data_IF_488629863358
#
_entry.id   IF_488629863358
#
_cell.length_a   1.000
_cell.length_b   1.000
_cell.length_c   1.000
_cell.angle_alpha   90.00
_cell.angle_beta   90.00
_cell.angle_gamma   90.00
#
_symmetry.space_group_name_H-M   'P 1'
#
loop_
_entity.id
_entity.type
_entity.pdbx_description
1 polymer ?
#
# COMPACT_ATOMS: atom_id res chain seq x y z
N UNK A 1 -16.35 16.08 -8.56
CA UNK A 1 -16.56 15.46 -7.59
C UNK A 1 -16.76 16.13 -6.64
N UNK A 2 -17.85 15.80 -5.69
CA UNK A 2 -17.76 16.81 -4.07
C UNK A 2 -17.58 15.46 -2.94
N UNK A 3 -16.49 15.74 -2.00
CA UNK A 3 -16.44 14.99 -0.76
C UNK A 3 -17.12 15.48 0.47
N UNK A 4 -17.77 14.04 1.20
CA UNK A 4 -17.68 14.80 2.63
C UNK A 4 -16.84 13.94 3.76
N UNK A 5 -16.28 15.11 4.72
CA UNK A 5 -15.37 14.48 4.95
C UNK A 5 -16.42 14.26 6.86
N UNK A 6 -15.93 13.04 7.30
CA UNK A 6 -16.19 12.73 8.94
C UNK A 6 -15.17 11.98 9.44
N UNK A 7 -14.26 12.66 10.25
CA UNK A 7 -12.94 12.23 10.93
C UNK A 7 -13.89 11.03 12.21
N UNK A 8 -13.32 9.74 12.47
CA UNK A 8 -13.75 8.58 13.73
C UNK A 8 -12.76 8.13 14.20
N UNK A 9 -11.71 9.00 14.17
CA UNK A 9 -11.11 8.89 15.10
C UNK A 9 -9.67 9.87 15.13
N UNK A 10 -9.04 9.94 16.10
CA UNK A 10 -7.60 10.53 16.24
C UNK A 10 -6.49 9.23 16.92
N UNK A 11 -5.24 9.05 16.08
CA UNK A 11 -4.31 8.03 15.93
C UNK A 11 -3.16 8.80 15.80
N UNK A 12 -2.23 9.31 16.56
CA UNK A 12 -0.98 9.80 16.36
C UNK A 12 0.00 9.60 15.59
N UNK A 13 0.11 9.50 14.31
CA UNK A 13 0.47 9.25 13.16
C UNK A 13 0.17 8.11 12.39
N UNK A 14 -1.40 7.93 12.45
CA UNK A 14 -1.53 7.27 11.43
C UNK A 14 -1.24 6.91 10.10
N UNK A 15 -1.24 6.09 9.97
CA UNK A 15 -0.63 5.63 8.54
C UNK A 15 -0.99 3.97 7.59
N UNK A 16 -0.90 3.27 8.57
CA UNK A 16 -1.56 1.93 7.84
C UNK A 16 -2.85 1.50 7.81
N UNK A 17 -3.79 1.59 6.57
CA UNK A 17 -4.97 1.35 6.28
C UNK A 17 -4.97 -0.14 5.63
N UNK A 18 -6.17 -0.91 6.20
CA UNK A 18 -6.95 -1.84 5.16
C UNK A 18 -8.63 -2.00 5.44
N UNK A 19 -9.23 -3.25 5.17
CA UNK A 19 -10.43 -3.26 5.67
C UNK A 19 -9.84 -4.92 6.27
N UNK A 20 -10.35 -5.33 7.32
CA UNK A 20 -10.11 -6.82 7.72
C UNK A 20 -11.82 -7.55 7.84
N UNK A 21 -11.99 -8.42 7.42
CA UNK A 21 -13.19 -9.57 7.87
C UNK A 21 -12.69 -10.40 9.10
N UNK A 22 -13.68 -10.20 10.32
CA UNK A 22 -13.77 -11.25 10.96
C UNK A 22 -15.02 -11.12 11.54
N UNK A 23 -15.46 -12.45 12.72
CA UNK A 23 -16.57 -12.16 12.81
C UNK A 23 -18.20 -11.98 12.04
N UNK A 24 -17.79 -12.42 10.90
CA UNK A 24 -18.75 -12.35 9.84
C UNK A 24 -18.68 -11.17 9.24
N UNK A 25 -18.18 -10.13 9.25
CA UNK A 25 -18.61 -8.63 9.18
C UNK A 25 -17.31 -7.82 9.04
N UNK A 26 -17.49 -6.92 7.70
CA UNK A 26 -16.09 -6.46 7.20
C UNK A 26 -15.50 -5.19 8.11
N UNK A 27 -14.93 -4.71 8.54
CA UNK A 27 -14.42 -3.66 9.15
C UNK A 27 -13.18 -2.59 8.73
N UNK A 28 -13.01 -1.23 8.79
CA UNK A 28 -11.81 -0.50 8.59
C UNK A 28 -11.44 -0.58 9.56
N UNK A 29 -9.67 -0.64 8.99
CA UNK A 29 -8.63 -1.33 10.27
C UNK A 29 -7.72 0.37 9.37
N UNK A 30 -7.33 1.21 10.90
CA UNK A 30 -6.08 1.56 11.09
C UNK A 30 -4.70 1.71 12.40
N UNK A 31 -3.46 1.98 11.99
CA UNK A 31 -2.87 1.73 12.51
C UNK A 31 -1.52 2.89 12.69
N UNK A 32 -0.60 3.13 13.08
CA UNK A 32 0.23 3.87 12.84
C UNK A 32 1.83 3.77 12.92
N UNK A 33 2.44 4.84 12.26
CA UNK A 33 3.85 4.41 12.05
C UNK A 33 4.35 4.43 13.38
N UNK A 34 3.87 4.97 14.45
CA UNK A 34 4.69 5.08 15.63
C UNK A 34 3.84 3.81 16.86
N UNK A 35 4.24 4.30 17.84
CA UNK A 35 4.19 3.16 18.92
C UNK A 35 2.95 3.09 19.56
N UNK A 36 1.21 2.97 18.38
CA UNK A 36 0.21 3.46 18.96
C UNK A 36 -0.61 2.04 18.22
N UNK A 37 -1.79 2.18 18.70
CA UNK A 37 -2.59 0.93 19.00
C UNK A 37 -3.10 0.63 17.02
N UNK A 38 -3.15 -0.55 17.35
CA UNK A 38 -4.57 -0.37 15.60
C UNK A 38 -5.73 -0.73 16.25
N UNK A 39 -7.02 0.26 15.68
CA UNK A 39 -8.00 -0.18 15.68
C UNK A 39 -8.49 -0.66 14.40
N UNK A 40 -10.26 -1.10 15.08
CA UNK A 40 -11.02 -1.94 13.86
C UNK A 40 -12.05 -0.55 14.12
N UNK A 41 -13.14 -0.54 13.11
CA UNK A 41 -14.01 0.36 13.30
C UNK A 41 -15.54 -0.42 12.00
N UNK A 42 -16.87 -0.25 12.36
CA UNK A 42 -17.87 -0.41 11.46
C UNK A 42 -17.32 0.47 9.96
N UNK A 43 -17.94 -0.04 9.14
CA UNK A 43 -17.93 0.96 7.75
C UNK A 43 -18.37 2.37 7.27
N UNK A 44 -19.46 2.70 8.68
CA UNK A 44 -19.50 3.78 9.18
C UNK A 44 -18.62 4.76 10.10
N UNK A 45 -18.03 3.80 10.56
CA UNK A 45 -16.39 4.48 11.10
C UNK A 45 -17.28 4.05 12.91
N UNK A 46 -17.69 3.67 13.33
CA UNK A 46 -17.87 3.57 15.06
C UNK A 46 -16.99 2.27 15.43
N UNK A 47 -15.78 2.54 16.29
CA UNK A 47 -14.94 2.31 16.92
C UNK A 47 -15.67 0.67 17.54
N UNK A 48 -14.96 -0.63 16.89
CA UNK A 48 -15.06 -1.90 17.16
C UNK A 48 -14.19 -2.53 17.42
N UNK A 49 -13.05 -2.48 17.69
CA UNK A 49 -12.19 -3.06 18.71
C UNK A 49 -10.76 -2.73 18.87
N UNK A 50 -10.01 -3.19 19.43
CA UNK A 50 -8.60 -2.65 20.06
C UNK A 50 -7.90 -3.82 19.11
N UNK A 51 -7.22 -4.39 18.21
CA UNK A 51 -6.67 -5.44 17.72
C UNK A 51 -5.09 -5.80 18.71
N UNK A 52 -4.16 -4.37 18.94
CA UNK A 52 -3.23 -4.33 19.43
C UNK A 52 -3.26 -3.14 20.30
N UNK A 53 -2.33 -3.29 21.51
CA UNK A 53 -2.01 -1.63 22.17
C UNK A 53 -0.81 -1.58 21.46
N UNK A 54 0.01 -1.87 21.93
CA UNK A 54 1.79 -1.74 21.15
C UNK A 54 2.48 -3.15 21.53
N UNK A 55 3.98 -3.12 20.75
CA UNK A 55 4.32 -1.99 20.00
C UNK A 55 3.73 -1.50 19.11
N UNK A 56 3.44 -0.27 18.18
CA UNK A 56 3.19 0.00 16.98
C UNK A 56 4.50 -0.02 15.57
N UNK A 57 4.47 0.53 15.06
CA UNK A 57 5.36 0.95 13.82
C UNK A 57 4.97 0.21 12.84
N UNK A 58 3.51 0.41 12.38
CA UNK A 58 2.90 -0.19 11.21
C UNK A 58 3.10 0.29 9.97
N UNK A 59 3.29 -0.14 8.91
CA UNK A 59 3.01 0.31 7.33
C UNK A 59 2.47 -0.41 6.62
N UNK A 60 2.33 -1.29 6.47
CA UNK A 60 1.49 -2.47 5.88
C UNK A 60 0.63 -3.38 6.91
N UNK A 61 -0.63 -3.67 6.35
CA UNK A 61 -1.63 -4.72 6.76
C UNK A 61 -2.42 -5.74 5.96
N UNK A 62 -2.60 -6.57 5.51
CA UNK A 62 -3.05 -7.58 4.29
C UNK A 62 -3.34 -8.47 5.17
N UNK A 63 -5.04 -8.85 4.66
CA UNK A 63 -5.96 -10.06 5.06
C UNK A 63 -5.35 -11.38 4.62
N UNK A 64 -5.34 -12.40 5.88
CA UNK A 64 -4.92 -13.60 4.74
C UNK A 64 -6.03 -14.08 4.18
N UNK A 65 -6.44 -14.93 3.06
CA UNK A 65 -6.69 -15.08 2.23
C UNK A 65 -7.44 -16.09 2.97
N UNK A 66 -8.97 -15.93 2.69
CA UNK A 66 -10.23 -17.10 3.23
C UNK A 66 -9.97 -17.05 4.76
N UNK A 67 -9.13 -16.74 5.35
CA UNK A 67 -9.22 -16.74 7.03
C UNK A 67 -9.44 -15.51 8.13
N UNK A 68 -10.32 -15.31 9.00
CA UNK A 68 -9.85 -13.97 9.78
C UNK A 68 -8.65 -13.91 10.20
N UNK A 69 -7.67 -13.45 9.66
CA UNK A 69 -6.19 -13.64 10.24
C UNK A 69 -5.59 -11.86 9.26
N UNK A 70 -5.33 -11.12 10.06
CA UNK A 70 -4.62 -10.23 9.94
C UNK A 70 -3.23 -10.44 9.66
N UNK A 71 -2.33 -9.87 8.70
CA UNK A 71 -0.82 -10.00 8.75
C UNK A 71 -0.36 -8.40 8.35
N UNK A 72 0.48 -7.76 9.39
CA UNK A 72 1.14 -6.68 9.34
C UNK A 72 2.33 -6.75 9.98
N UNK A 73 2.92 -5.68 9.29
CA UNK A 73 4.07 -4.94 9.50
C UNK A 73 4.40 -4.53 11.54
N UNK A 74 5.48 -4.60 11.67
CA UNK A 74 5.57 -3.85 12.98
C UNK A 74 6.87 -3.60 13.03
N UNK A 75 7.09 -2.35 14.27
CA UNK A 75 8.45 -1.69 14.62
C UNK A 75 8.98 -0.85 13.36
N UNK A 76 8.51 -0.37 12.69
CA UNK A 76 9.11 0.37 11.45
C UNK A 76 8.70 1.54 12.03
N UNK A 77 9.57 2.22 12.61
CA UNK A 77 9.54 3.80 12.87
C UNK A 77 9.77 5.53 12.08
N UNK A 78 10.75 4.60 11.34
CA UNK A 78 11.08 5.48 9.89
C UNK A 78 12.16 4.70 8.71
N UNK A 79 12.99 5.07 8.10
CA UNK A 79 14.04 3.98 7.35
C UNK A 79 15.17 4.28 8.62
N UNK A 80 14.82 5.42 9.43
CA UNK A 80 16.22 5.09 10.46
C UNK A 80 16.16 4.72 11.66
N UNK A 81 15.02 3.97 11.79
CA UNK A 81 14.86 3.49 12.92
C UNK A 81 13.49 1.99 12.63
N UNK A 82 13.93 0.95 12.49
CA UNK A 82 13.53 -0.32 11.22
C UNK A 82 14.22 -1.57 11.43
N UNK A 83 15.17 -1.60 11.96
CA UNK A 83 16.65 -2.96 12.21
C UNK A 83 15.46 -3.53 12.97
N UNK A 84 14.71 -3.54 13.85
CA UNK A 84 13.67 -4.02 14.59
C UNK A 84 11.98 -4.35 13.73
N UNK A 85 12.60 -4.07 12.48
CA UNK A 85 11.25 -4.74 11.88
C UNK A 85 10.84 -6.17 11.89
N UNK A 86 9.81 -6.56 11.31
CA UNK A 86 8.82 -7.74 11.50
C UNK A 86 7.79 -7.76 10.83
N UNK A 87 7.49 -9.04 10.44
CA UNK A 87 5.97 -9.38 9.83
C UNK A 87 5.54 -10.29 11.38
N UNK A 88 3.97 -9.83 11.45
CA UNK A 88 3.35 -10.61 11.97
C UNK A 88 2.08 -11.13 11.90
N UNK A 89 1.25 -11.95 12.32
CA UNK A 89 0.10 -12.02 12.15
C UNK A 89 -0.76 -11.96 13.65
N UNK A 90 -1.99 -12.06 13.33
CA UNK A 90 -3.31 -11.76 14.00
C UNK A 90 -4.29 -13.20 13.96
N UNK A 91 -4.32 -13.65 15.33
CA UNK A 91 -5.55 -15.00 15.25
C UNK A 91 -6.79 -14.86 16.95
N UNK A 92 -7.68 -14.98 16.27
CA UNK A 92 -8.83 -14.38 17.38
C UNK A 92 -8.54 -16.06 18.10
N UNK A 93 -8.02 -15.90 20.02
CA UNK A 93 -8.40 -17.36 20.25
C UNK A 93 -9.08 -16.79 21.79
N UNK A 94 -9.93 -17.46 22.12
CA UNK A 94 -10.93 -17.90 23.54
C UNK A 94 -11.68 -15.95 23.49
N UNK A 95 -11.80 -15.78 22.14
CA UNK A 95 -12.61 -13.95 21.90
C UNK A 95 -11.28 -12.60 22.51
N UNK A 96 -10.17 -13.14 22.05
CA UNK A 96 -8.89 -12.38 22.50
C UNK A 96 -7.85 -12.31 20.75
N UNK A 97 -7.67 -11.36 21.08
CA UNK A 97 -6.51 -10.88 19.99
C UNK A 97 -4.77 -11.53 20.12
N UNK A 98 -4.84 -12.58 19.64
CA UNK A 98 -3.29 -13.16 20.14
C UNK A 98 -2.32 -12.68 18.58
N UNK A 99 -1.27 -12.26 18.95
CA UNK A 99 -0.47 -11.66 17.97
C UNK A 99 0.76 -12.41 17.66
N UNK A 100 1.45 -13.07 16.87
CA UNK A 100 2.46 -13.81 17.09
C UNK A 100 3.27 -13.23 15.81
N UNK A 101 4.68 -13.11 15.89
CA UNK A 101 5.82 -12.98 15.11
C UNK A 101 5.88 -13.71 13.66
N UNK A 102 5.64 -13.79 12.61
CA UNK A 102 5.74 -14.69 11.63
C UNK A 102 6.66 -14.95 11.13
N UNK A 103 7.49 -13.95 10.98
CA UNK A 103 9.11 -13.68 10.85
C UNK A 103 10.16 -12.09 11.23
N UNK A 104 11.36 -12.02 11.32
CA UNK A 104 12.32 -10.99 11.81
C UNK A 104 12.07 -11.08 10.29
N UNK A 105 12.23 -9.62 9.58
CA UNK A 105 12.78 -9.15 8.44
C UNK A 105 13.38 -7.21 8.69
N UNK A 106 14.42 -7.01 9.09
CA UNK A 106 14.61 -6.02 9.56
C UNK A 106 14.59 -4.78 8.26
N UNK A 107 14.45 -3.43 8.69
CA UNK A 107 13.64 -2.49 7.40
C UNK A 107 12.63 -3.39 6.51
N UNK A 108 11.89 -4.25 6.94
CA UNK A 108 10.90 -4.17 6.32
C UNK A 108 9.06 -3.16 6.40
N UNK A 109 8.79 -2.53 4.87
CA UNK A 109 7.78 -1.57 4.71
C UNK A 109 6.73 -1.91 4.12
N UNK A 110 6.92 -2.52 3.17
CA UNK A 110 5.51 -3.10 2.42
C UNK A 110 5.56 -4.52 1.98
N UNK A 111 4.36 -5.31 2.51
CA UNK A 111 3.97 -6.55 1.52
C UNK A 111 2.67 -6.99 1.00
N UNK A 112 2.39 -8.04 0.50
CA UNK A 112 1.45 -7.97 0.02
C UNK A 112 1.46 -10.02 -0.45
N UNK A 113 0.00 -10.21 -0.86
CA UNK A 113 0.16 -11.40 -1.52
C UNK A 113 -0.62 -11.38 -2.46
N UNK A 114 0.82 -12.21 -3.09
CA UNK A 114 0.46 -12.68 -4.54
C UNK A 114 -0.36 -14.06 -4.56
N UNK A 115 -1.03 -13.96 -5.82
CA UNK A 115 -1.75 -16.03 -6.11
C UNK A 115 -1.29 -15.55 -7.79
N UNK A 116 -1.02 -16.84 -7.81
CA UNK A 116 -0.57 -17.75 -9.60
C UNK A 116 -1.58 -18.88 -9.56
N UNK A 117 -2.67 -19.28 -9.93
CA UNK A 117 -3.45 -20.29 -10.18
C UNK A 117 -4.25 -20.60 -8.64
N UNK A 118 -4.00 -21.68 -8.03
CA UNK A 118 -3.92 -22.13 -6.88
C UNK A 118 -3.04 -21.66 -5.47
N UNK A 119 -2.24 -20.84 -5.80
CA UNK A 119 -0.65 -21.09 -5.37
C UNK A 119 -0.72 -19.21 -4.66
N UNK A 120 -0.39 -19.08 -3.62
CA UNK A 120 -0.48 -18.08 -2.30
C UNK A 120 1.49 -18.21 -2.34
N UNK A 121 1.79 -16.41 -2.60
CA UNK A 121 2.92 -16.35 -2.06
C UNK A 121 3.00 -14.97 -1.55
N UNK A 122 3.81 -14.53 -0.35
CA UNK A 122 4.09 -13.59 0.19
C UNK A 122 5.17 -12.94 -0.55
N UNK A 123 4.90 -12.02 -0.81
CA UNK A 123 5.72 -10.40 -1.15
C UNK A 123 6.48 -9.64 0.01
N UNK A 124 7.55 -9.30 0.13
CA UNK A 124 7.90 -8.22 0.93
C UNK A 124 8.88 -7.27 0.72
N UNK A 125 8.87 -6.02 0.82
CA UNK A 125 10.03 -5.51 0.42
C UNK A 125 10.58 -4.43 2.04
N UNK A 126 11.42 -4.53 1.66
CA UNK A 126 12.78 -3.50 2.76
C UNK A 126 13.32 -2.62 1.92
N UNK A 127 12.71 -1.19 2.30
CA UNK A 127 13.32 0.06 2.31
C UNK A 127 14.82 0.31 1.89
N UNK A 128 15.58 -0.64 2.79
CA UNK A 128 17.00 -0.60 2.76
C UNK A 128 17.42 -2.03 3.41
N UNK A 129 18.96 -1.95 2.99
CA UNK A 129 19.49 -3.50 3.89
C UNK A 129 20.11 -3.01 5.18
N UNK A 130 20.08 -2.03 5.67
CA UNK A 130 21.01 -1.10 6.68
C UNK A 130 21.27 0.19 6.93
N UNK A 131 21.78 0.41 8.40
CA UNK A 131 22.16 2.36 8.03
C UNK A 131 22.93 1.73 9.44
N UNK A 132 24.34 2.42 9.36
CA UNK A 132 25.70 2.99 10.53
C UNK A 132 24.94 3.91 11.09
N UNK A 133 24.24 4.98 10.19
CA UNK A 133 23.92 6.41 10.63
C UNK A 133 23.19 6.88 10.14
N UNK A 134 22.11 7.86 10.34
CA UNK A 134 21.14 8.90 9.95
C UNK A 134 21.47 9.25 8.51
N UNK A 135 20.05 8.69 7.84
CA UNK A 135 20.47 9.09 6.73
C UNK A 135 20.80 8.57 5.83
N UNK A 136 21.16 7.40 6.37
CA UNK A 136 22.28 6.16 5.54
C UNK A 136 21.58 5.55 4.59
N UNK A 137 22.06 5.29 2.84
CA UNK A 137 21.08 4.74 2.08
C UNK A 137 22.15 4.28 1.29
N UNK A 138 22.98 3.63 1.88
CA UNK A 138 24.20 3.20 0.88
C UNK A 138 23.88 1.46 1.05
N UNK A 139 23.11 1.19 1.84
CA UNK A 139 22.90 -0.46 1.75
C UNK A 139 21.61 -0.42 0.97
N UNK A 140 21.11 -0.72 -0.30
CA UNK A 140 19.89 -0.94 -1.46
C UNK A 140 19.08 -2.17 -0.31
N UNK A 141 17.50 -1.28 -0.96
CA UNK A 141 16.69 -2.80 -0.07
C UNK A 141 16.90 -4.20 -1.17
N UNK A 142 15.54 -4.77 -0.57
CA UNK A 142 15.58 -6.37 -1.55
C UNK A 142 13.91 -6.42 -1.30
N UNK A 143 13.57 -7.05 -2.56
CA UNK A 143 12.68 -7.96 -2.51
C UNK A 143 12.69 -9.44 -2.39
N UNK A 144 11.93 -9.72 -1.43
CA UNK A 144 11.51 -10.96 -0.49
C UNK A 144 10.29 -11.49 -0.99
N UNK A 145 10.76 -13.05 -1.22
CA UNK A 145 9.66 -13.93 -0.98
C UNK A 145 9.03 -15.37 -0.58
N UNK A 146 8.12 -15.77 -0.10
CA UNK A 146 8.00 -16.92 0.29
C UNK A 146 6.79 -17.92 -0.19
N UNK A 147 6.21 -18.92 -0.16
CA UNK A 147 5.40 -19.72 -0.21
C UNK A 147 4.47 -19.40 0.79
N UNK A 148 2.86 -18.74 0.47
CA UNK A 148 2.04 -18.33 1.86
C UNK A 148 1.56 -19.75 2.85
N UNK A 149 2.13 -20.49 3.28
CA UNK A 149 1.93 -21.40 4.04
C UNK A 149 0.20 -21.81 4.34
N UNK A 150 -0.44 -22.98 4.06
CA UNK A 150 -2.05 -22.95 4.11
C UNK A 150 -2.25 -23.01 5.58
N UNK A 151 -1.48 -22.76 6.39
CA UNK A 151 -1.62 -22.69 8.22
C UNK A 151 -0.53 -22.19 8.63
N UNK A 152 -0.41 -20.73 8.68
CA UNK A 152 0.42 -20.06 9.07
C UNK A 152 0.29 -19.98 10.54
N UNK A 153 0.17 -20.68 11.72
CA UNK A 153 -0.39 -20.44 12.73
C UNK A 153 0.37 -21.79 13.35
N UNK A 154 1.27 -22.34 12.06
CA UNK A 154 2.38 -23.44 12.78
C UNK A 154 3.53 -22.92 12.53
N UNK A 155 3.21 -21.69 12.42
CA UNK A 155 5.03 -20.27 12.37
C UNK A 155 5.08 -19.42 13.57
N UNK A 156 6.31 -19.79 13.65
CA UNK A 156 6.20 -18.44 15.09
C UNK A 156 7.84 -17.66 15.51
N UNK A 157 7.81 -16.99 16.36
CA UNK A 157 9.46 -16.99 17.18
C UNK A 157 10.60 -18.17 16.97
N UNK A 158 9.75 -19.14 17.39
CA UNK A 158 10.62 -20.15 17.41
C UNK A 158 10.93 -20.87 16.12
N UNK A 159 9.45 -20.59 14.94
CA UNK A 159 9.49 -21.36 13.91
C UNK A 159 9.03 -20.48 12.73
N UNK A 160 9.96 -19.88 12.29
CA UNK A 160 9.76 -18.43 11.96
C UNK A 160 9.94 -18.78 10.09
N UNK A 161 9.17 -18.46 9.39
CA UNK A 161 8.97 -18.27 7.79
C UNK A 161 10.16 -17.80 7.44
N UNK A 162 10.48 -19.08 6.62
CA UNK A 162 11.88 -18.68 5.75
C UNK A 162 11.61 -17.40 4.41
N UNK A 163 12.17 -16.65 4.43
CA UNK A 163 12.14 -15.69 3.26
C UNK A 163 13.28 -15.92 2.57
N UNK A 164 13.04 -16.11 1.29
CA UNK A 164 14.25 -15.58 0.00
C UNK A 164 14.41 -14.67 -0.49
N UNK A 165 15.20 -14.32 -0.81
CA UNK A 165 15.51 -12.65 -1.53
C UNK A 165 15.66 -13.25 -2.97
N UNK A 166 14.16 -12.64 -3.64
CA UNK A 166 14.26 -12.40 -5.09
C UNK A 166 14.90 -11.48 -6.11
N UNK A 167 14.97 -9.71 -5.61
CA UNK A 167 15.76 -9.10 -6.06
C UNK A 167 16.59 -8.29 -5.40
N UNK A 168 17.96 -8.09 -5.50
CA UNK A 168 18.39 -6.85 -4.58
C UNK A 168 19.08 -5.81 -5.53
N UNK A 169 19.24 -4.65 -4.53
CA UNK A 169 19.95 -3.87 -5.11
C UNK A 169 18.76 -2.61 -5.41
N UNK A 170 17.90 -2.30 -4.81
CA UNK A 170 16.80 -1.40 -4.87
C UNK A 170 17.08 -0.39 -3.91
N UNK A 171 17.37 1.13 -4.60
CA UNK A 171 17.81 1.88 -4.06
C UNK A 171 16.13 2.62 -3.25
N UNK A 172 16.39 3.25 -1.81
CA UNK A 172 14.75 3.49 -1.20
C UNK A 172 13.48 2.32 -1.97
N UNK A 173 13.75 1.50 -1.81
CA UNK A 173 13.06 0.51 -2.57
C UNK A 173 11.26 0.88 -1.52
N UNK A 174 10.40 1.66 -1.85
CA UNK A 174 9.30 2.40 -1.53
C UNK A 174 8.02 1.87 -1.67
N UNK A 175 7.91 2.49 -3.14
CA UNK A 175 6.42 1.96 -3.48
C UNK A 175 6.26 0.74 -3.65
N UNK A 176 4.49 0.02 -4.02
CA UNK A 176 4.33 -1.29 -3.74
C UNK A 176 2.78 -0.88 -4.10
N UNK A 177 2.82 -1.66 -5.35
CA UNK A 177 0.87 -1.68 -5.57
C UNK A 177 1.43 -3.13 -6.43
N UNK A 178 0.07 -3.91 -5.70
CA UNK A 178 -0.36 -5.49 -6.55
C UNK A 178 -1.52 -5.01 -7.56
N UNK A 179 -1.20 -5.98 -8.43
CA UNK A 179 -2.18 -5.92 -9.60
C UNK A 179 -2.85 -7.21 -9.87
N UNK A 180 -4.32 -6.61 -10.19
CA UNK A 180 -4.78 -8.32 -10.69
C UNK A 180 -4.52 -8.47 -12.21
N UNK A 181 -3.93 -9.33 -12.24
CA UNK A 181 -3.97 -9.98 -14.26
C UNK A 181 -4.84 -10.60 -14.59
N UNK A 182 -5.48 -10.84 -13.65
CA UNK A 182 -6.91 -11.89 -14.59
C UNK A 182 -8.43 -11.45 -13.53
N UNK A 183 -9.04 -11.43 -14.31
CA UNK A 183 -10.89 -10.28 -13.69
C UNK A 183 -10.84 -11.35 -12.55
N UNK A 184 -10.83 -12.71 -12.74
CA UNK A 184 -11.56 -13.67 -11.65
C UNK A 184 -9.68 -13.79 -10.38
N UNK A 185 -8.91 -13.11 -10.15
CA UNK A 185 -8.06 -12.87 -9.32
C UNK A 185 -7.27 -13.71 -9.40
N UNK A 186 -7.56 -14.85 -10.07
CA UNK A 186 -6.18 -16.14 -9.68
C UNK A 186 -4.73 -15.81 -9.92
N UNK A 187 -4.57 -14.53 -10.75
CA UNK A 187 -2.62 -14.39 -11.52
C UNK A 187 -3.07 -12.83 -10.95
N UNK A 188 -1.74 -12.77 -10.03
CA UNK A 188 -1.74 -11.47 -9.84
C UNK A 188 -0.19 -11.06 -9.51
N UNK A 189 0.47 -9.82 -9.98
CA UNK A 189 1.88 -9.40 -10.38
C UNK A 189 1.86 -7.99 -9.02
N UNK A 190 3.07 -7.87 -8.72
CA UNK A 190 3.43 -6.51 -7.75
C UNK A 190 4.13 -5.57 -9.26
N UNK A 191 4.20 -4.85 -8.59
CA UNK A 191 4.78 -2.94 -9.11
C UNK A 191 5.57 -2.41 -8.33
N UNK A 192 6.59 -1.83 -8.37
CA UNK A 192 7.89 -1.89 -7.06
C UNK A 192 8.56 -0.12 -7.98
N UNK A 193 8.70 1.07 -6.76
CA UNK A 193 8.92 2.25 -7.11
C UNK A 193 10.39 1.89 -6.46
N UNK A 194 11.28 2.18 -6.82
CA UNK A 194 12.43 2.58 -6.01
C UNK A 194 13.19 4.17 -7.15
N UNK A 195 14.76 4.62 -6.31
CA UNK A 195 14.85 5.43 -6.96
C UNK A 195 15.83 5.28 -8.26
N UNK A 196 15.78 3.57 -8.82
CA UNK A 196 16.25 3.12 -9.64
C UNK A 196 15.94 2.92 -10.98
N UNK A 197 14.41 2.85 -10.38
CA UNK A 197 13.57 2.48 -11.30
C UNK A 197 12.27 1.82 -11.12
N UNK A 198 11.40 1.74 -12.07
CA UNK A 198 9.87 0.85 -11.59
C UNK A 198 9.90 -0.47 -12.04
N UNK A 199 9.79 -1.85 -11.22
CA UNK A 199 10.06 -2.89 -11.67
C UNK A 199 8.18 -3.75 -11.86
N UNK A 200 8.15 -4.85 -12.67
CA UNK A 200 6.92 -5.61 -12.21
C UNK A 200 7.51 -6.89 -12.14
N UNK A 201 6.90 -7.11 -10.84
CA UNK A 201 7.35 -8.79 -10.22
C UNK A 201 6.03 -9.61 -10.27
N UNK A 202 6.58 -10.82 -11.51
CA UNK A 202 5.69 -11.81 -11.21
C UNK A 202 6.15 -13.18 -10.70
N UNK A 203 5.19 -13.40 -9.82
CA UNK A 203 5.21 -14.88 -9.28
C UNK A 203 5.26 -15.86 -10.26
N UNK A 204 5.96 -17.27 -9.81
CA UNK A 204 6.11 -18.33 -10.54
C UNK A 204 5.08 -18.93 -10.67
N UNK A 205 4.77 -19.55 -11.48
CA UNK A 205 3.71 -20.67 -12.00
C UNK A 205 3.77 -22.25 -11.22
N UNK A 206 4.80 -22.49 -10.93
CA UNK A 206 5.43 -23.53 -10.44
C UNK A 206 5.93 -23.31 -9.29
N UNK A 207 5.71 -24.02 -7.67
CA UNK A 207 6.36 -23.49 -6.47
C UNK A 207 7.59 -23.88 -6.68
N UNK A 208 8.67 -23.07 -6.20
CA UNK A 208 10.50 -23.10 -6.51
C UNK A 208 10.86 -22.45 -7.69
N UNK A 209 10.02 -22.89 -8.73
CA UNK A 209 10.77 -21.88 -9.54
C UNK A 209 11.08 -20.20 -9.67
N UNK A 210 11.77 -19.65 -10.50
CA UNK A 210 12.67 -18.27 -10.42
C UNK A 210 11.12 -17.07 -10.83
N UNK A 211 10.80 -16.61 -9.98
CA UNK A 211 10.20 -14.91 -9.81
C UNK A 211 10.78 -14.45 -11.29
N UNK A 212 9.88 -13.52 -12.26
CA UNK A 212 10.14 -12.83 -13.19
C UNK A 212 10.08 -11.17 -12.26
N UNK A 213 11.27 -10.63 -12.70
CA UNK A 213 11.39 -9.11 -12.27
C UNK A 213 11.64 -8.55 -13.96
N UNK A 214 11.08 -7.32 -14.93
CA UNK A 214 10.53 -6.93 -15.83
C UNK A 214 11.35 -5.05 -15.16
N UNK A 215 12.24 -4.57 -15.68
CA UNK A 215 12.04 -3.04 -15.16
C UNK A 215 11.18 -2.23 -16.31
N UNK A 216 10.35 -1.60 -15.94
CA UNK A 216 9.25 -1.46 -16.45
C UNK A 216 9.61 0.50 -17.35
N UNK A 217 10.68 1.26 -16.13
CA UNK A 217 10.70 2.08 -16.59
C UNK A 217 12.23 2.54 -15.74
N UNK A 218 13.31 3.62 -16.06
CA UNK A 218 14.16 4.21 -15.26
C UNK A 218 13.76 5.24 -14.34
N UNK A 219 12.71 5.77 -14.53
CA UNK A 219 12.78 6.71 -13.56
C UNK A 219 11.99 6.82 -12.12
N UNK A 220 13.13 7.62 -11.39
CA UNK A 220 12.61 7.07 -10.00
C UNK A 220 11.57 7.34 -9.25
N UNK A 221 11.00 6.37 -8.45
CA UNK A 221 9.38 6.48 -7.88
C UNK A 221 9.59 6.43 -6.39
N UNK A 222 9.05 7.06 -5.86
CA UNK A 222 8.41 7.08 -4.49
C UNK A 222 7.39 5.66 -4.57
N UNK A 223 6.02 6.23 -5.13
CA UNK A 223 5.05 5.34 -5.55
C UNK A 223 4.59 5.36 -6.61
N UNK A 224 3.71 4.67 -6.90
CA UNK A 224 2.94 4.32 -8.21
C UNK A 224 1.79 3.40 -8.60
N UNK A 225 0.82 3.62 -9.71
CA UNK A 225 -0.42 2.89 -10.11
C UNK A 225 0.06 2.21 -11.07
N UNK A 226 -0.31 0.83 -11.55
CA UNK A 226 -0.28 0.80 -12.84
C UNK A 226 -1.21 0.02 -13.10
N UNK A 227 -2.52 1.21 -13.92
CA UNK A 227 -3.73 0.94 -14.08
C UNK A 227 -3.93 1.13 -15.65
N UNK A 228 -4.98 0.71 -16.28
CA UNK A 228 -5.59 1.27 -17.24
C UNK A 228 -6.77 2.43 -17.16
N UNK A 229 -6.43 3.19 -17.34
CA UNK A 229 -6.84 4.92 -16.72
C UNK A 229 -8.33 5.77 -17.67
N UNK A 230 -7.34 5.04 -18.98
CA UNK A 230 -8.43 5.63 -20.17
C UNK A 230 -8.97 4.80 -20.48
N UNK A 231 -9.14 3.33 -20.02
CA UNK A 231 -9.48 1.98 -20.62
C UNK A 231 -9.49 1.42 -22.09
N UNK A 232 -8.48 2.06 -22.49
CA UNK A 232 -8.00 1.45 -24.16
C UNK A 232 -7.30 -0.13 -23.75
N UNK A 233 -7.08 -0.60 -22.75
CA UNK A 233 -7.18 -1.94 -22.96
C UNK A 233 -5.43 -2.23 -22.51
N UNK A 234 -4.59 -0.75 -22.40
CA UNK A 234 -3.06 -0.41 -21.96
C UNK A 234 -2.49 0.15 -20.89
N UNK A 235 -1.98 -0.38 -19.92
CA UNK A 235 -2.13 0.04 -18.33
C UNK A 235 -0.95 1.01 -18.66
N UNK A 236 -1.61 2.59 -17.74
CA UNK A 236 -0.54 3.40 -17.52
C UNK A 236 0.32 3.26 -16.47
N UNK A 237 1.22 3.87 -15.64
CA UNK A 237 1.95 4.59 -14.88
C UNK A 237 2.17 5.81 -14.54
N UNK A 238 0.78 5.90 -13.22
CA UNK A 238 0.58 7.11 -12.21
C UNK A 238 2.21 7.16 -10.89
N UNK A 239 2.86 7.74 -11.44
CA UNK A 239 3.68 7.67 -10.40
C UNK A 239 4.03 9.33 -9.63
N UNK A 240 4.60 9.14 -8.76
CA UNK A 240 5.15 9.69 -7.71
C UNK A 240 6.27 10.25 -7.75
N UNK A 241 7.27 11.42 -7.99
CA UNK A 241 8.49 11.12 -8.00
C UNK A 241 9.26 12.19 -7.58
N UNK A 242 10.64 12.54 -6.88
CA UNK A 242 11.26 11.36 -6.70
C UNK A 242 10.79 10.58 -5.44
N UNK A 243 11.61 9.91 -4.54
CA UNK A 243 11.27 9.49 -3.24
C UNK A 243 11.17 10.45 -1.96
N UNK A 244 9.50 10.58 -1.59
CA UNK A 244 8.80 11.64 -1.14
C UNK A 244 9.00 12.92 -1.87
N UNK A 245 9.34 12.92 -2.86
CA UNK A 245 9.33 13.93 -3.98
C UNK A 245 8.35 14.78 -4.03
N UNK A 246 8.08 15.61 -5.23
CA UNK A 246 7.08 16.34 -5.31
C UNK A 246 6.06 16.41 -6.38
N UNK A 247 6.39 15.93 -7.53
CA UNK A 247 6.16 15.82 -8.99
C UNK A 247 4.88 14.46 -9.24
N UNK A 248 4.05 14.47 -9.81
CA UNK A 248 3.05 13.45 -9.91
C UNK A 248 2.84 13.81 -11.29
N UNK A 249 3.05 12.59 -12.11
CA UNK A 249 2.86 12.44 -13.71
C UNK A 249 2.01 11.33 -13.95
N UNK A 250 1.72 10.65 -15.12
CA UNK A 250 1.13 9.64 -16.09
C UNK A 250 1.97 9.59 -17.09
N UNK A 251 2.21 8.34 -17.31
CA UNK A 251 2.82 7.92 -18.49
C UNK A 251 2.23 6.70 -19.24
N UNK A 252 1.99 6.76 -20.45
CA UNK A 252 1.75 6.06 -21.35
C UNK A 252 2.80 4.89 -22.23
N UNK A 253 2.63 3.73 -22.60
CA UNK A 253 3.53 2.93 -23.30
C UNK A 253 3.34 3.57 -24.78
N UNK A 254 4.15 3.76 -25.70
CA UNK A 254 4.16 4.38 -27.17
C UNK A 254 5.25 3.60 -27.46
N UNK A 255 4.61 1.91 -28.28
CA UNK A 255 5.90 1.09 -28.60
C UNK A 255 6.66 0.48 -27.89
N UNK A 256 8.34 0.82 -27.55
CA UNK A 256 8.89 0.49 -26.73
C UNK A 256 9.23 1.66 -25.63
N UNK A 257 8.88 2.60 -26.05
CA UNK A 257 8.92 4.36 -24.90
C UNK A 257 8.07 4.23 -24.34
N UNK A 258 8.30 4.79 -22.83
CA UNK A 258 7.29 5.03 -22.27
C UNK A 258 7.08 6.97 -22.57
N UNK A 259 5.83 7.82 -22.36
CA UNK A 259 5.84 9.02 -22.76
C UNK A 259 4.71 9.70 -21.80
N UNK A 260 5.01 11.00 -20.99
CA UNK A 260 4.06 11.22 -20.37
C UNK A 260 3.04 12.08 -21.09
N UNK A 261 1.54 11.89 -20.70
CA UNK A 261 0.39 11.84 -21.14
C UNK A 261 -0.39 13.05 -20.17
N UNK A 262 -0.01 12.90 -18.96
CA UNK A 262 -0.35 13.93 -17.81
C UNK A 262 0.65 14.25 -17.21
N UNK A 263 0.89 15.64 -16.74
CA UNK A 263 1.68 15.57 -15.57
C UNK A 263 1.31 17.17 -14.56
N UNK A 264 0.83 16.77 -13.42
CA UNK A 264 0.34 17.87 -12.50
C UNK A 264 0.63 19.30 -12.66
N UNK A 265 0.42 20.58 -12.66
CA UNK A 265 0.91 21.82 -12.33
C UNK A 265 1.26 22.28 -11.48
N UNK A 266 2.72 22.19 -10.93
CA UNK A 266 3.31 22.83 -10.03
C UNK A 266 3.82 21.62 -9.48
N UNK A 267 4.12 22.17 -8.11
CA UNK A 267 4.59 20.75 -7.08
C UNK A 267 3.67 20.66 -5.42
N UNK A 268 3.59 19.34 -5.47
CA UNK A 268 3.17 18.67 -3.85
C UNK A 268 3.74 18.15 -3.08
N UNK A 269 4.46 18.77 -2.63
CA UNK A 269 5.72 18.48 -1.76
C UNK A 269 5.27 17.17 -0.85
N UNK A 270 5.96 16.33 -0.57
CA UNK A 270 6.02 15.17 0.15
C UNK A 270 4.71 14.29 -0.47
N UNK A 271 4.89 14.17 -1.93
CA UNK A 271 3.57 13.27 -2.32
C UNK A 271 3.69 11.93 -1.52
N UNK A 272 3.06 10.86 -1.18
CA UNK A 272 3.12 9.91 -0.01
C UNK A 272 1.71 8.76 0.02
N UNK A 273 0.26 9.54 -0.14
CA UNK A 273 -0.34 8.46 -0.22
C UNK A 273 -0.82 8.43 -1.71
N UNK A 274 -1.25 7.16 -2.48
CA UNK A 274 -1.55 7.15 -3.36
C UNK A 274 -2.61 5.63 -3.41
N UNK A 275 -3.70 5.79 -4.06
CA UNK A 275 -4.88 4.76 -4.18
C UNK A 275 -5.34 4.48 -5.64
N UNK A 276 -5.20 3.29 -6.29
CA UNK A 276 -6.54 3.72 -7.43
C UNK A 276 -7.29 2.16 -7.55
N UNK A 277 -8.55 2.74 -7.53
CA UNK A 277 -9.79 2.03 -7.89
C UNK A 277 -10.68 2.38 -9.13
N UNK A 278 -11.65 1.69 -9.25
CA UNK A 278 -12.89 2.03 -9.71
C UNK A 278 -14.35 2.62 -9.42
N UNK A 279 -14.69 3.65 -9.67
CA UNK A 279 -15.51 4.34 -9.34
C UNK A 279 -17.05 4.27 -10.77
N UNK A 280 -18.00 3.92 -10.44
CA UNK A 280 -19.33 3.64 -11.36
C UNK A 280 -18.03 3.01 -12.76
N UNK A 281 -17.40 2.22 -12.53
CA UNK A 281 -16.73 1.67 -14.05
C UNK A 281 -15.90 3.12 -14.32
N UNK A 282 -15.28 3.56 -13.73
CA UNK A 282 -14.43 4.78 -14.29
C UNK A 282 -13.43 4.37 -13.50
N UNK A 283 -11.63 4.20 -13.51
CA UNK A 283 -10.73 4.44 -13.09
C UNK A 283 -10.42 5.62 -12.06
N UNK A 284 -9.82 5.69 -11.00
CA UNK A 284 -9.29 6.56 -10.51
C UNK A 284 -8.56 6.81 -9.83
N UNK A 285 -7.48 7.51 -9.58
CA UNK A 285 -6.57 7.07 -8.89
C UNK A 285 -6.52 8.21 -7.65
N UNK A 286 -6.11 8.22 -6.23
CA UNK A 286 -6.11 9.20 -5.01
C UNK A 286 -4.92 9.40 -4.98
N UNK A 287 -4.51 11.44 -4.87
CA UNK A 287 -3.22 11.31 -4.27
C UNK A 287 -2.91 12.23 -3.42
N UNK A 288 -2.28 11.82 -2.06
CA UNK A 288 -1.62 13.41 -1.32
C UNK A 288 -0.81 13.19 -0.70
N UNK A 289 -0.41 14.61 -0.52
CA UNK A 289 1.16 15.56 -0.58
C UNK A 289 0.60 15.90 1.31
N UNK A 290 1.48 15.94 2.00
CA UNK A 290 1.63 15.98 3.20
C UNK A 290 2.58 17.43 3.74
N UNK A 291 2.83 17.80 2.83
CA UNK A 291 3.52 19.61 3.16
C UNK A 291 2.87 20.68 2.32
N UNK A 292 3.15 21.79 2.98
CA UNK A 292 2.84 23.24 2.52
C UNK A 292 0.86 22.74 2.15
N UNK A 293 0.25 22.15 0.85
CA UNK A 293 -1.48 22.46 1.01
C UNK A 293 -2.17 21.53 1.70
N UNK A 294 -0.88 20.43 1.63
CA UNK A 294 -1.61 18.93 2.41
C UNK A 294 -3.10 18.36 1.87
N UNK A 295 -3.16 18.22 0.22
CA UNK A 295 -4.04 18.06 -0.20
C UNK A 295 -4.02 16.83 -0.50
N UNK A 296 -5.56 16.22 -0.83
CA UNK A 296 -6.26 14.93 -1.11
C UNK A 296 -6.66 15.39 -2.75
N UNK A 297 -6.52 14.73 -3.56
CA UNK A 297 -6.64 14.76 -5.03
C UNK A 297 -7.23 13.19 -5.56
N UNK A 298 -8.25 13.42 -6.32
CA UNK A 298 -9.18 12.88 -7.33
C UNK A 298 -7.94 13.14 -8.72
N UNK A 299 -8.01 11.86 -9.02
CA UNK A 299 -7.36 12.21 -11.04
C UNK A 299 -7.89 10.88 -11.74
N UNK A 300 -8.91 11.52 -12.43
CA UNK A 300 -9.19 10.14 -13.84
C UNK A 300 -9.31 10.67 -15.03
N UNK A 301 -9.12 10.15 -15.99
CA UNK A 301 -9.12 10.29 -17.76
C UNK A 301 -10.55 10.33 -17.98
N UNK A 302 -10.79 11.62 -17.93
CA UNK A 302 -12.15 12.06 -19.07
C UNK A 302 -12.12 12.02 -20.21
N UNK A 303 -13.32 10.70 -20.70
CA UNK A 303 -13.17 10.19 -21.75
C UNK A 303 -13.71 11.80 -23.10
N UNK A 304 -14.73 12.06 -22.45
CA UNK A 304 -15.26 13.68 -23.24
C UNK A 304 -14.74 14.36 -23.19
N UNK A 305 -13.69 14.71 -22.74
CA UNK A 305 -12.71 15.84 -23.25
C UNK A 305 -11.71 15.39 -23.55
N UNK A 306 -10.90 13.91 -23.30
CA UNK A 306 -9.85 13.31 -23.97
C UNK A 306 -8.58 13.76 -23.04
N UNK A 307 -8.50 13.81 -21.90
CA UNK A 307 -7.76 14.44 -21.14
C UNK A 307 -7.76 13.99 -19.51
N UNK A 308 -6.64 13.51 -18.88
CA UNK A 308 -6.66 14.14 -17.39
C UNK A 308 -7.25 15.15 -16.46
N UNK A 309 -8.16 14.54 -15.71
CA UNK A 309 -8.91 15.72 -14.72
C UNK A 309 -8.45 15.09 -13.15
N UNK A 310 -7.74 16.66 -12.55
CA UNK A 310 -7.79 16.51 -11.02
C UNK A 310 -8.63 17.38 -10.67
N UNK A 311 -9.20 16.75 -9.40
CA UNK A 311 -10.33 17.34 -8.55
C UNK A 311 -9.64 17.19 -7.29
N UNK A 312 -9.83 17.79 -6.19
CA UNK A 312 -9.38 18.26 -5.01
C UNK A 312 -10.55 17.85 -4.00
N UNK A 313 -10.39 16.82 -3.46
CA UNK A 313 -11.01 16.21 -2.57
C UNK A 313 -11.00 17.17 -0.61
N UNK A 314 -9.73 17.09 -0.31
CA UNK A 314 -9.82 17.49 0.80
C UNK A 314 -8.00 18.75 0.53
N UNK A 315 -8.26 19.85 1.73
CA UNK A 315 -6.57 20.61 1.80
C UNK A 315 -6.53 20.45 3.28
N UNK A 316 -5.15 20.63 3.81
CA UNK A 316 -4.83 20.99 5.11
C UNK A 316 -4.97 19.88 6.14
N UNK A 317 -5.13 19.04 5.75
CA UNK A 317 -4.91 17.45 6.13
C UNK A 317 -4.22 16.28 6.01
N UNK A 318 -3.20 16.24 5.24
CA UNK A 318 -2.25 15.55 4.81
C UNK A 318 -1.67 13.85 5.13
N UNK A 319 -2.74 13.43 4.42
CA UNK A 319 -2.93 11.84 4.69
C UNK A 319 -1.18 11.35 3.75
N UNK A 320 -0.94 10.40 4.76
CA UNK A 320 0.38 9.29 4.25
C UNK A 320 -0.59 8.14 3.88
N UNK A 321 -1.77 7.79 3.94
CA UNK A 321 -2.42 6.22 3.09
C UNK A 321 -3.63 6.84 2.61
N UNK A 322 -4.46 6.19 1.84
CA UNK A 322 -6.33 6.53 1.32
C UNK A 322 -5.81 5.47 0.81
N UNK A 323 -6.94 4.77 1.07
CA UNK A 323 -7.94 3.33 0.44
C UNK A 323 -9.67 3.34 0.19
N UNK A 324 -9.98 3.23 -0.67
CA UNK A 324 -11.17 2.91 -0.97
C UNK A 324 -11.76 1.79 -0.68
N UNK A 325 -13.03 1.82 -0.44
CA UNK A 325 -13.65 1.20 -0.08
C UNK A 325 -15.66 1.34 -0.34
N UNK A 326 -16.25 0.52 -1.16
CA UNK A 326 -17.51 0.87 -1.32
C UNK A 326 -18.16 -0.45 -0.60
N UNK A 327 -19.66 0.24 -0.78
CA UNK A 327 -20.51 -0.22 -0.07
C UNK A 327 -22.00 -0.06 -0.83
N UNK A 328 -23.26 -0.74 -0.22
CA UNK A 328 -24.48 -0.69 -0.87
C UNK A 328 -24.71 0.93 -1.13
N UNK A 329 -24.36 1.92 -0.13
CA UNK A 329 -24.40 3.20 0.14
C UNK A 329 -23.94 3.79 -0.89
N UNK A 330 -22.63 3.40 -1.42
CA UNK A 330 -21.80 4.14 -2.12
C UNK A 330 -20.30 3.69 -1.97
N UNK A 331 -19.16 5.04 -2.50
CA UNK A 331 -18.12 5.07 -2.28
C UNK A 331 -17.38 5.72 -1.69
N UNK A 332 -16.74 5.20 -0.51
CA UNK A 332 -15.64 5.83 0.42
C UNK A 332 -14.30 5.79 0.42
N UNK A 333 -14.06 7.18 0.86
CA UNK A 333 -12.44 6.88 1.10
C UNK A 333 -12.05 7.09 2.81
N UNK A 334 -11.53 5.97 2.94
CA UNK A 334 -10.75 5.97 4.52
C UNK A 334 -9.20 6.99 4.29
N UNK A 335 -8.96 7.32 5.16
CA UNK A 335 -7.71 8.21 4.60
C UNK A 335 -7.29 8.06 6.39
N UNK A 336 -5.91 8.33 6.68
CA UNK A 336 -4.76 7.93 7.40
C UNK A 336 -4.25 9.58 7.32
N UNK A 337 -4.82 10.80 7.81
CA UNK A 337 -4.23 12.08 8.02
C UNK A 337 -3.32 12.61 8.78
N UNK A 338 -2.33 11.86 8.68
CA UNK A 338 -0.70 12.02 9.21
C UNK A 338 -0.51 13.21 10.39
N UNK A 339 -0.58 14.41 9.72
CA UNK A 339 -0.38 15.69 9.44
C UNK A 339 -1.39 16.41 10.57
N UNK A 340 -2.37 15.94 10.86
CA UNK A 340 -3.78 16.43 11.55
C UNK A 340 -3.85 15.19 12.82
N UNK A 341 -3.52 13.88 13.00
CA UNK A 341 -3.69 12.60 13.17
C UNK A 341 -4.85 12.01 13.21
N UNK A 342 -5.74 12.53 12.14
CA UNK A 342 -7.26 11.92 12.05
C UNK A 342 -7.20 10.71 11.12
N UNK A 343 -7.98 9.99 11.66
CA UNK A 343 -8.46 8.68 10.47
C UNK A 343 -9.44 9.18 10.46
N UNK A 344 -10.06 9.55 8.87
CA UNK A 344 -11.11 10.05 8.05
C UNK A 344 -11.99 9.26 7.13
N UNK A 345 -13.38 9.36 7.10
CA UNK A 345 -13.61 8.61 5.98
C UNK A 345 -14.54 9.78 5.31
N UNK A 346 -14.01 9.78 3.60
CA UNK A 346 -14.60 10.83 2.69
C UNK A 346 -16.02 9.88 2.43
N UNK A 347 -17.26 10.58 2.17
CA UNK A 347 -18.16 9.76 1.16
C UNK A 347 -18.19 10.56 -0.22
N UNK A 348 -17.90 10.05 -1.52
CA UNK A 348 -17.73 10.73 -2.54
C UNK A 348 -18.84 10.69 -3.41
N UNK A 349 -18.63 11.86 -4.00
CA UNK A 349 -20.60 12.25 -4.60
C UNK A 349 -20.40 12.55 -6.10
N UNK A 350 -19.97 11.86 -7.40
CA UNK A 350 -19.77 12.32 -8.50
C UNK A 350 -20.44 13.46 -8.77
#
# INVERSE_FOLDING_TARGET
MRAEKKVIAELEKCYALTTFEYDGERHLVAAAEKDQPCISFSLDGDKRDILWTNPGGVMTMVQYPGRPILLATKQFYSPNNSDEASLIYLTRKDGEWVRTTFCKLPFVHRFGILRSGEQYFLIACTIKSANAFKDDWTCPGRVWTAQLPDNIEDYNEDNPLVMEPAFNGLYKNHGFSVIRDTEDGRYTSAVIGTDNGIFHIIPPKVPGEKWNCEKLMDVAASDMLYMDFDQDGERELLVLSPFHGDNLSVYKKEGEDWKVVYQHEGKLPFLHAIWGDEMQGIPYAFVGNREVTKELLAIHYDKAVGCYVEEKIDEGAGPANVMMYHTREGDFLLAANRETNEVAIYTLKI
#
